data_IF_926587548700
#
_entry.id   IF_926587548700
#
_cell.length_a   1.000
_cell.length_b   1.000
_cell.length_c   1.000
_cell.angle_alpha   90.00
_cell.angle_beta   90.00
_cell.angle_gamma   90.00
#
_symmetry.space_group_name_H-M   'P 1'
#
loop_
_entity.id
_entity.type
_entity.pdbx_description
1 polymer ?
#
# COMPACT_ATOMS: atom_id res chain seq x y z
N UNK A 1 -18.71 -3.38 11.15
CA UNK A 1 -18.41 -2.50 12.49
C UNK A 1 -18.43 -0.68 12.38
N UNK A 2 -18.19 -0.46 11.49
CA UNK A 2 -18.61 1.23 11.17
C UNK A 2 -20.03 1.40 11.82
N UNK A 3 -21.25 0.35 11.66
CA UNK A 3 -22.51 0.30 11.93
C UNK A 3 -22.72 0.37 13.23
N UNK A 4 -21.89 -0.32 14.28
CA UNK A 4 -21.82 -0.97 15.41
C UNK A 4 -21.09 0.73 16.07
N UNK A 5 -20.31 1.44 15.50
CA UNK A 5 -19.56 2.69 16.33
C UNK A 5 -20.53 4.02 15.69
N UNK A 6 -21.48 3.74 14.82
CA UNK A 6 -22.82 4.79 14.32
C UNK A 6 -23.96 4.68 15.90
N UNK A 7 -23.83 3.40 15.89
CA UNK A 7 -25.13 2.67 16.80
C UNK A 7 -24.80 3.50 17.98
N UNK A 8 -23.77 3.91 18.53
CA UNK A 8 -22.77 4.24 20.08
C UNK A 8 -23.28 5.64 20.20
N UNK A 9 -23.47 6.33 18.96
CA UNK A 9 -23.30 7.40 18.92
C UNK A 9 -22.60 8.33 18.14
N UNK A 10 -21.95 7.83 17.39
CA UNK A 10 -20.67 8.68 17.16
C UNK A 10 -21.32 8.92 15.69
N UNK A 11 -21.15 10.37 14.93
CA UNK A 11 -21.28 10.77 13.56
C UNK A 11 -20.40 10.07 12.59
N UNK A 12 -20.98 9.73 10.80
CA UNK A 12 -20.11 9.17 10.16
C UNK A 12 -18.68 9.61 10.15
N UNK A 13 -18.75 11.09 10.29
CA UNK A 13 -17.51 12.01 10.36
C UNK A 13 -16.35 11.44 11.19
N UNK A 14 -17.05 10.69 12.39
CA UNK A 14 -15.55 10.17 13.61
C UNK A 14 -15.86 8.80 13.56
N UNK A 15 -16.81 8.44 12.92
CA UNK A 15 -17.19 6.56 13.07
C UNK A 15 -16.43 6.27 12.11
N UNK A 16 -16.14 6.69 11.17
CA UNK A 16 -14.87 6.14 9.59
C UNK A 16 -13.44 6.57 10.25
N UNK A 17 -13.26 7.44 10.72
CA UNK A 17 -11.51 7.35 11.75
C UNK A 17 -11.33 6.56 12.46
N UNK A 18 -12.18 6.32 13.67
CA UNK A 18 -12.21 5.35 14.77
C UNK A 18 -12.11 4.15 14.22
N UNK A 19 -13.11 3.65 13.61
CA UNK A 19 -13.15 2.31 12.89
C UNK A 19 -11.93 1.99 11.96
N UNK A 20 -11.10 3.41 11.33
CA UNK A 20 -9.43 3.05 10.94
C UNK A 20 -8.52 2.62 12.04
N UNK A 21 -8.89 3.78 13.20
CA UNK A 21 -7.90 3.35 14.37
C UNK A 21 -8.29 1.35 15.01
N UNK A 22 -9.34 1.44 14.99
CA UNK A 22 -9.80 -0.38 14.79
C UNK A 22 -9.04 -1.08 14.51
N UNK A 23 -8.85 -1.05 13.18
CA UNK A 23 -8.40 -2.13 12.34
C UNK A 23 -7.13 -1.53 12.29
N UNK A 24 -6.73 -1.11 12.33
CA UNK A 24 -4.98 -0.62 12.68
C UNK A 24 -4.45 -1.08 13.64
N UNK A 25 -5.47 -0.58 15.28
CA UNK A 25 -4.79 -1.02 16.26
C UNK A 25 -5.06 -2.38 16.64
N UNK A 26 -6.03 -3.11 16.28
CA UNK A 26 -5.98 -4.88 16.82
C UNK A 26 -6.13 -5.90 15.89
N UNK A 27 -6.46 -5.02 14.33
CA UNK A 27 -5.37 -6.42 13.25
C UNK A 27 -4.66 -5.77 12.62
N UNK A 28 -4.00 -4.74 12.67
CA UNK A 28 -2.90 -4.88 11.63
C UNK A 28 -1.51 -4.47 12.62
N UNK A 29 -1.63 -4.01 13.39
CA UNK A 29 -0.34 -3.74 14.47
C UNK A 29 0.37 -4.92 14.93
N UNK A 30 -0.83 -6.02 15.45
CA UNK A 30 -0.21 -6.58 16.53
C UNK A 30 -0.08 -7.97 15.35
N UNK A 31 -0.85 -8.36 14.27
CA UNK A 31 -0.44 -9.47 13.14
C UNK A 31 0.69 -9.14 12.29
N UNK A 32 0.47 -7.96 11.63
CA UNK A 32 1.60 -7.60 10.43
C UNK A 32 2.71 -6.27 11.02
N UNK A 33 2.29 -5.47 11.70
CA UNK A 33 3.43 -4.43 11.57
C UNK A 33 4.84 -5.26 12.58
N UNK A 34 4.17 -5.29 13.80
CA UNK A 34 5.32 -6.24 15.05
C UNK A 34 6.22 -7.35 14.41
N UNK A 35 5.19 -8.09 13.67
CA UNK A 35 6.13 -9.50 13.26
C UNK A 35 7.35 -8.35 12.04
N UNK A 36 6.97 -8.11 11.10
CA UNK A 36 7.64 -6.95 10.56
C UNK A 36 9.10 -6.55 10.82
N UNK A 37 8.90 -5.75 11.98
CA UNK A 37 9.68 -4.82 12.69
C UNK A 37 10.37 -5.92 13.24
N UNK A 38 10.03 -7.25 13.63
CA UNK A 38 10.78 -8.28 14.48
C UNK A 38 11.86 -8.95 13.32
N UNK A 39 11.28 -8.83 12.47
CA UNK A 39 12.26 -9.53 10.92
C UNK A 39 13.05 -8.69 10.89
N UNK A 40 12.78 -7.52 10.47
CA UNK A 40 13.82 -6.15 10.26
C UNK A 40 14.67 -6.22 11.23
N UNK A 41 14.58 -6.17 12.58
CA UNK A 41 15.91 -6.25 14.09
C UNK A 41 16.16 -7.62 13.51
N UNK A 42 15.64 -8.84 13.47
CA UNK A 42 16.95 -10.10 13.40
C UNK A 42 17.35 -9.91 11.97
N UNK A 43 17.23 -9.48 10.96
CA UNK A 43 18.02 -8.97 9.74
C UNK A 43 19.10 -8.53 10.00
N UNK A 44 18.68 -7.15 10.27
CA UNK A 44 20.36 -5.79 11.11
C UNK A 44 21.04 -6.92 11.37
N UNK A 45 20.85 -7.77 12.98
CA UNK A 45 21.64 -8.07 14.01
C UNK A 45 22.51 -9.73 13.07
N UNK A 46 21.72 -9.91 11.63
CA UNK A 46 22.67 -10.92 11.06
C UNK A 46 23.79 -10.35 10.30
N UNK A 47 23.20 -8.66 9.23
CA UNK A 47 24.24 -8.51 8.53
C UNK A 47 26.31 -8.50 8.80
N UNK A 48 26.19 -8.42 10.04
CA UNK A 48 27.41 -8.67 10.28
C UNK A 48 28.30 -10.48 10.27
N UNK A 49 27.15 -11.22 10.08
CA UNK A 49 27.92 -12.44 9.61
C UNK A 49 27.80 -12.71 8.75
N UNK A 50 26.75 -12.20 7.81
CA UNK A 50 26.88 -12.25 6.14
C UNK A 50 27.81 -11.69 5.79
N UNK A 51 28.73 -10.13 6.22
CA UNK A 51 29.51 -9.81 5.87
C UNK A 51 30.59 -10.60 6.11
N UNK A 52 31.27 -11.01 7.14
CA UNK A 52 32.03 -12.23 7.64
C UNK A 52 32.48 -13.20 6.74
N UNK A 53 31.19 -14.21 6.49
CA UNK A 53 30.94 -14.98 5.45
C UNK A 53 31.44 -14.72 3.68
N UNK A 54 30.87 -13.71 3.57
CA UNK A 54 31.29 -12.92 2.38
C UNK A 54 32.57 -12.60 1.82
N UNK A 55 32.97 -12.26 2.89
CA UNK A 55 34.84 -11.86 2.77
C UNK A 55 35.47 -13.38 2.86
N UNK A 56 35.16 -14.15 3.77
CA UNK A 56 36.15 -15.59 3.65
C UNK A 56 35.44 -16.44 2.69
N UNK A 57 34.41 -16.60 2.19
CA UNK A 57 33.87 -16.96 0.59
C UNK A 57 34.09 -16.59 -0.43
N UNK A 58 34.35 -15.47 -0.38
CA UNK A 58 35.26 -14.54 -1.58
C UNK A 58 36.59 -14.96 -1.73
N UNK A 59 37.34 -15.08 -1.04
CA UNK A 59 38.60 -15.20 -0.55
C UNK A 59 38.77 -17.01 -0.67
N UNK A 60 38.02 -17.75 -0.48
CA UNK A 60 37.79 -19.46 -0.72
C UNK A 60 37.45 -19.65 -2.53
N UNK A 61 36.76 -18.76 -2.91
CA UNK A 61 36.58 -19.31 -3.86
C UNK A 61 37.45 -18.60 -4.88
N UNK A 62 38.26 -17.72 -4.84
CA UNK A 62 39.62 -17.03 -5.55
C UNK A 62 40.44 -18.21 -5.67
N UNK A 63 40.72 -18.55 -4.43
CA UNK A 63 41.59 -19.65 -4.76
C UNK A 63 41.12 -21.12 -5.03
N UNK A 64 39.91 -21.70 -4.65
CA UNK A 64 39.90 -23.08 -5.46
C UNK A 64 39.51 -22.96 -6.84
N UNK A 65 39.06 -21.54 -7.35
CA UNK A 65 38.69 -21.03 -8.93
C UNK A 65 39.70 -20.37 -9.52
N UNK A 66 40.84 -20.14 -9.09
CA UNK A 66 42.20 -19.58 -9.53
C UNK A 66 42.16 -20.06 -11.03
N UNK A 67 42.44 -20.51 -11.23
CA UNK A 67 42.27 -21.62 -12.70
C UNK A 67 41.55 -21.39 -13.45
N UNK A 68 40.13 -20.64 -13.66
CA UNK A 68 39.26 -20.93 -14.24
C UNK A 68 38.82 -19.63 -14.36
N UNK A 69 39.55 -18.69 -13.83
CA UNK A 69 39.90 -17.09 -13.99
C UNK A 69 38.34 -16.40 -13.03
N UNK A 70 38.69 -15.46 -12.48
CA UNK A 70 38.19 -14.39 -11.95
C UNK A 70 36.12 -14.13 -11.43
N UNK A 71 35.51 -14.79 -12.87
CA UNK A 71 34.52 -13.98 -13.44
C UNK A 71 33.84 -15.51 -12.30
N UNK A 72 34.20 -16.75 -12.43
CA UNK A 72 34.23 -17.97 -12.45
C UNK A 72 33.96 -18.35 -10.95
N UNK A 73 35.08 -17.41 -10.17
CA UNK A 73 35.30 -17.63 -8.74
C UNK A 73 34.08 -16.65 -7.66
N UNK A 74 33.56 -15.48 -8.53
CA UNK A 74 32.79 -14.72 -8.25
C UNK A 74 31.62 -14.97 -8.31
N UNK A 75 30.94 -15.50 -9.50
CA UNK A 75 29.84 -16.37 -9.70
C UNK A 75 29.47 -17.41 -8.60
N UNK A 76 30.36 -18.20 -8.56
CA UNK A 76 30.60 -19.45 -7.81
C UNK A 76 30.73 -18.75 -6.01
N UNK A 77 31.27 -17.84 -5.86
CA UNK A 77 31.02 -17.47 -4.50
C UNK A 77 29.43 -16.54 -4.07
N UNK A 78 28.83 -15.77 -5.19
CA UNK A 78 27.58 -15.15 -5.21
C UNK A 78 26.23 -16.42 -4.87
N UNK A 79 26.98 -17.59 -5.75
CA UNK A 79 26.30 -18.97 -5.57
C UNK A 79 26.03 -19.29 -3.75
N UNK A 80 27.04 -19.37 -3.30
CA UNK A 80 27.47 -20.03 -2.13
C UNK A 80 26.64 -19.25 -0.78
N UNK A 81 27.17 -17.92 -1.21
CA UNK A 81 26.50 -16.28 -0.12
C UNK A 81 25.16 -17.24 -0.15
N UNK A 82 24.14 -16.98 -1.51
CA UNK A 82 23.04 -16.97 -1.47
C UNK A 82 22.06 -17.81 -0.45
N UNK A 83 23.17 -19.28 -0.66
CA UNK A 83 22.68 -20.64 -0.48
C UNK A 83 22.93 -20.17 1.79
N UNK A 84 23.90 -20.23 2.18
CA UNK A 84 23.97 -19.65 3.15
C UNK A 84 23.32 -18.63 3.80
N UNK A 85 22.97 -17.38 2.72
CA UNK A 85 21.84 -16.55 3.51
C UNK A 85 20.53 -16.83 3.61
N UNK A 86 20.38 -17.85 2.64
CA UNK A 86 19.08 -18.65 2.63
C UNK A 86 19.11 -19.64 3.87
N UNK A 87 19.89 -20.36 4.73
CA UNK A 87 19.48 -21.22 5.49
C UNK A 87 19.97 -20.13 6.83
N UNK A 88 20.76 -19.08 6.81
CA UNK A 88 20.79 -18.18 7.75
C UNK A 88 19.26 -17.25 8.01
N UNK A 89 18.93 -17.19 7.05
CA UNK A 89 17.20 -16.52 7.65
C UNK A 89 16.07 -17.42 7.83
N UNK A 90 16.68 -18.40 7.21
CA UNK A 90 15.28 -20.09 7.77
C UNK A 90 15.81 -20.44 9.54
N UNK A 91 16.99 -20.44 9.72
CA UNK A 91 17.29 -20.89 11.25
C UNK A 91 17.12 -20.21 12.56
N UNK A 92 17.24 -18.46 12.03
CA UNK A 92 16.95 -17.39 12.83
C UNK A 92 15.34 -16.95 12.39
N UNK A 93 14.67 -17.31 11.62
CA UNK A 93 13.23 -16.60 11.11
C UNK A 93 12.89 -15.84 10.77
N UNK A 94 14.12 -14.77 10.03
CA UNK A 94 14.18 -13.48 9.29
C UNK A 94 13.89 -13.55 7.79
N UNK A 95 13.01 -14.55 7.33
CA UNK A 95 12.50 -14.35 6.48
C UNK A 95 12.33 -13.42 5.25
N UNK A 96 12.41 -13.13 4.01
CA UNK A 96 12.00 -12.01 3.21
C UNK A 96 10.37 -11.50 3.22
N UNK A 97 9.62 -12.61 3.34
CA UNK A 97 7.96 -12.86 3.23
C UNK A 97 7.79 -11.95 4.65
N UNK A 98 8.14 -12.28 5.80
CA UNK A 98 8.00 -11.46 6.91
C UNK A 98 7.98 -9.58 6.76
N UNK A 99 9.53 -9.79 6.27
CA UNK A 99 9.63 -8.39 6.11
C UNK A 99 8.30 -7.23 5.14
N UNK A 100 7.52 -8.16 4.17
CA UNK A 100 6.47 -8.08 3.12
C UNK A 100 5.26 -8.00 3.97
N UNK A 101 4.87 -8.54 4.76
CA UNK A 101 3.95 -8.33 5.84
C UNK A 101 2.93 -7.15 5.78
N UNK A 102 3.74 -5.98 5.82
CA UNK A 102 2.92 -4.57 5.73
C UNK A 102 2.27 -4.35 4.49
N UNK A 103 2.64 -5.52 3.23
CA UNK A 103 2.09 -5.08 1.88
C UNK A 103 0.59 -5.41 2.14
N UNK A 104 0.31 -6.61 2.95
CA UNK A 104 -0.95 -7.46 2.95
C UNK A 104 -2.05 -6.36 3.61
N UNK A 105 -1.30 -5.49 3.90
CA UNK A 105 -2.36 -4.09 4.34
C UNK A 105 -3.13 -3.67 3.56
N UNK A 106 -2.57 -3.53 1.72
CA UNK A 106 -3.33 -2.74 0.87
C UNK A 106 -4.52 -3.85 0.41
N UNK A 107 -4.86 -5.03 0.68
CA UNK A 107 -6.40 -5.48 0.11
C UNK A 107 -7.04 -5.28 1.56
N UNK A 108 -6.21 -5.49 2.79
CA UNK A 108 -7.71 -4.62 3.49
C UNK A 108 -7.92 -3.27 3.45
N UNK A 109 -7.33 -2.35 2.96
CA UNK A 109 -7.45 -1.00 2.71
C UNK A 109 -8.50 -1.15 2.01
N UNK A 110 -8.15 -1.36 0.81
CA UNK A 110 -9.17 -1.90 -0.47
C UNK A 110 -9.81 -2.33 -0.22
N UNK A 111 -10.61 -3.30 0.66
CA UNK A 111 -11.80 -3.96 0.95
C UNK A 111 -12.77 -2.67 1.77
N UNK A 112 -12.03 -1.99 3.14
CA UNK A 112 -13.06 -1.24 3.60
C UNK A 112 -13.11 -0.13 2.76
N UNK A 113 -12.29 0.65 2.00
CA UNK A 113 -12.59 1.63 1.04
C UNK A 113 -13.63 1.20 0.10
N UNK A 114 -13.99 -0.31 -0.10
CA UNK A 114 -15.13 -0.59 -1.36
C UNK A 114 -16.46 -0.66 -0.22
N UNK A 115 -16.65 -0.90 0.78
CA UNK A 115 -17.54 -1.01 1.70
C UNK A 115 -17.73 0.25 1.73
N UNK A 116 -16.76 1.54 2.08
CA UNK A 116 -17.14 2.75 2.27
C UNK A 116 -17.72 3.08 1.11
N UNK A 117 -17.16 2.92 -0.15
CA UNK A 117 -17.69 3.35 -1.33
C UNK A 117 -18.93 3.10 -1.78
N UNK A 118 -19.33 1.62 -1.50
CA UNK A 118 -20.94 1.24 -1.84
C UNK A 118 -21.84 1.92 -0.68
N UNK A 119 -21.17 2.22 0.22
CA UNK A 119 -21.86 3.00 1.53
C UNK A 119 -22.50 4.35 0.64
N UNK A 120 -21.20 5.10 -0.20
CA UNK A 120 -21.80 5.83 -0.78
C UNK A 120 -22.69 5.76 -2.11
N UNK A 121 -22.93 4.74 -2.30
CA UNK A 121 -24.21 4.67 -3.61
C UNK A 121 -23.37 4.18 -4.67
N UNK A 122 -22.07 3.63 -4.86
CA UNK A 122 -21.32 3.22 -6.06
C UNK A 122 -21.26 1.89 -6.37
N UNK A 123 -22.12 1.52 -7.32
CA UNK A 123 -22.30 0.41 -7.97
C UNK A 123 -21.36 -0.56 -8.63
N UNK A 124 -20.43 -0.23 -8.90
CA UNK A 124 -19.26 -1.14 -9.81
C UNK A 124 -18.01 -1.61 -8.69
N UNK A 125 -17.52 -2.37 -8.88
CA UNK A 125 -16.38 -2.67 -7.51
C UNK A 125 -14.67 -1.96 -7.94
N UNK A 126 -14.45 -1.51 -6.88
CA UNK A 126 -13.00 -0.37 -7.16
C UNK A 126 -11.91 -2.01 -7.81
N UNK A 127 -12.40 -3.56 -7.13
CA UNK A 127 -12.23 -4.37 -8.16
C UNK A 127 -12.48 -4.48 -9.54
N UNK A 128 -13.43 -4.20 -9.97
CA UNK A 128 -13.41 -4.27 -11.57
C UNK A 128 -13.03 -3.22 -12.36
N UNK A 129 -13.04 -1.83 -11.89
CA UNK A 129 -12.19 -1.28 -12.14
C UNK A 129 -11.00 -1.54 -12.04
N UNK A 130 -10.24 -1.86 -10.60
CA UNK A 130 -8.47 -1.94 -10.78
C UNK A 130 -8.28 -3.69 -11.85
N UNK A 131 -9.12 -4.38 -11.84
CA UNK A 131 -8.52 -5.94 -12.34
C UNK A 131 -9.61 -6.29 -13.80
N UNK A 132 -10.46 -5.01 -14.27
CA UNK A 132 -11.19 -5.36 -15.29
C UNK A 132 -11.79 -6.77 -15.60
N UNK A 133 -12.15 -7.03 -14.74
CA UNK A 133 -13.67 -7.28 -14.65
C UNK A 133 -14.87 -7.21 -14.48
N UNK A 134 -15.33 -7.42 -15.71
CA UNK A 134 -16.49 -7.09 -16.66
C UNK A 134 -17.79 -7.22 -16.02
N UNK A 135 -18.27 -6.14 -15.46
CA UNK A 135 -19.52 -5.87 -15.09
C UNK A 135 -20.31 -5.10 -16.70
N UNK A 136 -19.93 -5.61 -18.01
CA UNK A 136 -20.78 -5.86 -18.95
C UNK A 136 -21.99 -6.46 -18.93
N UNK A 137 -23.25 -5.98 -17.77
CA UNK A 137 -24.22 -7.18 -17.71
C UNK A 137 -25.18 -5.63 -17.96
N UNK A 138 -24.99 -4.97 -19.04
CA UNK A 138 -25.97 -4.15 -19.85
C UNK A 138 -26.71 -5.13 -20.89
N UNK A 139 -27.66 -5.71 -20.82
CA UNK A 139 -27.84 -6.67 -22.11
C UNK A 139 -27.53 -5.87 -23.64
N UNK A 140 -27.27 -6.28 -24.00
CA UNK A 140 -26.85 -6.33 -25.59
C UNK A 140 -28.19 -7.34 -26.18
N UNK A 141 -29.05 -6.38 -26.54
CA UNK A 141 -30.15 -6.69 -27.64
C UNK A 141 -29.64 -7.29 -28.93
N UNK A 142 -29.48 -9.05 -29.42
CA UNK A 142 -28.71 -9.38 -30.29
C UNK A 142 -27.97 -8.96 -31.55
N UNK A 143 -26.56 -9.90 -31.78
CA UNK A 143 -25.99 -9.21 -32.33
C UNK A 143 -26.30 -8.56 -34.11
N UNK A 144 -27.08 -8.50 -34.50
CA UNK A 144 -27.76 -8.17 -36.05
C UNK A 144 -27.84 -6.63 -36.48
N UNK A 145 -27.68 -5.96 -35.35
CA UNK A 145 -28.05 -4.41 -35.39
C UNK A 145 -26.92 -3.65 -35.65
N UNK A 146 -25.48 -3.97 -35.95
CA UNK A 146 -24.28 -3.42 -35.51
C UNK A 146 -23.59 -2.91 -36.24
N UNK A 147 -24.27 -3.25 -38.12
CA UNK A 147 -23.22 -2.52 -39.17
C UNK A 147 -23.60 -0.87 -39.57
N UNK A 148 -24.72 -0.25 -39.56
CA UNK A 148 -25.10 1.03 -39.93
C UNK A 148 -25.30 2.81 -39.18
N UNK A 149 -24.65 2.61 -38.24
CA UNK A 149 -24.06 4.00 -37.57
C UNK A 149 -23.22 4.05 -35.91
N UNK A 150 -21.89 4.62 -36.89
CA UNK A 150 -20.67 4.20 -35.82
C UNK A 150 -20.32 5.61 -35.31
N UNK A 151 -20.98 6.83 -35.07
CA UNK A 151 -20.45 8.13 -34.70
C UNK A 151 -21.37 8.84 -34.00
N UNK A 152 -22.58 8.74 -34.05
CA UNK A 152 -23.70 9.40 -33.69
C UNK A 152 -24.15 8.97 -32.45
N UNK A 153 -24.08 7.89 -32.02
CA UNK A 153 -24.57 6.93 -31.02
C UNK A 153 -23.30 7.22 -30.06
N UNK A 154 -22.21 7.60 -30.28
CA UNK A 154 -20.86 7.91 -29.20
C UNK A 154 -21.23 8.89 -28.45
N UNK A 155 -21.61 9.88 -29.04
CA UNK A 155 -21.89 11.59 -28.77
C UNK A 155 -22.94 11.27 -27.63
N UNK A 156 -23.71 10.41 -27.92
CA UNK A 156 -25.42 10.51 -27.73
C UNK A 156 -25.53 9.49 -26.11
N UNK A 157 -24.30 8.25 -26.22
CA UNK A 157 -23.83 7.43 -24.93
C UNK A 157 -22.99 8.39 -23.93
N UNK A 158 -22.57 9.56 -24.65
CA UNK A 158 -21.81 10.20 -23.38
C UNK A 158 -22.64 11.30 -23.13
N UNK A 159 -23.63 12.16 -23.53
CA UNK A 159 -24.65 12.66 -23.31
C UNK A 159 -25.43 12.06 -22.45
N UNK A 160 -26.10 10.99 -22.22
CA UNK A 160 -26.80 10.09 -21.27
C UNK A 160 -26.35 9.60 -19.79
N UNK A 161 -24.23 9.48 -20.31
CA UNK A 161 -24.19 9.29 -18.99
C UNK A 161 -23.87 10.68 -18.32
N UNK A 162 -23.47 12.04 -19.19
CA UNK A 162 -23.53 12.63 -18.44
C UNK A 162 -24.67 13.31 -17.77
N UNK A 163 -26.25 12.89 -18.52
CA UNK A 163 -27.28 13.42 -17.51
C UNK A 163 -27.27 12.51 -16.23
N UNK A 164 -27.07 11.08 -16.70
CA UNK A 164 -27.44 10.05 -15.39
C UNK A 164 -26.32 10.62 -14.45
N UNK A 165 -24.96 11.06 -14.48
CA UNK A 165 -24.23 11.34 -13.25
C UNK A 165 -24.85 12.57 -12.92
N UNK A 166 -25.47 13.65 -13.73
CA UNK A 166 -25.96 15.17 -12.89
C UNK A 166 -27.34 15.02 -12.57
N UNK A 167 -27.90 13.62 -12.92
CA UNK A 167 -29.37 13.07 -12.15
C UNK A 167 -28.75 13.16 -11.04
N UNK A 168 -27.77 12.06 -10.49
CA UNK A 168 -27.67 11.87 -9.43
C UNK A 168 -26.38 13.18 -8.61
N UNK A 169 -26.26 14.03 -9.13
CA UNK A 169 -24.97 14.65 -8.56
C UNK A 169 -26.61 15.41 -8.27
N UNK A 170 -27.75 16.04 -8.59
CA UNK A 170 -28.59 16.95 -8.35
C UNK A 170 -29.40 16.17 -7.26
N UNK A 171 -29.61 14.92 -7.16
CA UNK A 171 -29.78 13.85 -5.84
C UNK A 171 -28.76 14.31 -4.92
N UNK A 172 -27.61 14.34 -5.00
CA UNK A 172 -26.29 14.49 -4.58
C UNK A 172 -26.15 15.97 -3.77
N UNK A 173 -26.90 17.30 -4.03
CA UNK A 173 -27.15 18.10 -3.64
C UNK A 173 -28.46 18.78 -2.59
N UNK A 174 -29.31 17.78 -2.64
CA UNK A 174 -30.65 18.24 -1.83
C UNK A 174 -30.60 17.43 -0.30
N UNK A 175 -30.90 18.20 0.41
CA UNK A 175 -31.26 17.88 2.03
C UNK A 175 -32.49 16.78 2.32
N UNK A 176 -33.35 16.35 1.17
CA UNK A 176 -34.73 16.21 1.55
C UNK A 176 -34.79 14.64 0.10
N UNK A 177 -34.89 13.48 1.08
CA UNK A 177 -35.18 12.31 -0.13
C UNK A 177 -36.78 12.61 -0.97
N UNK A 178 -36.52 12.21 -1.95
CA UNK A 178 -37.72 12.57 -2.92
C UNK A 178 -38.36 11.90 -2.30
N UNK A 179 -39.83 12.12 -2.67
CA UNK A 179 -41.00 11.19 -2.34
C UNK A 179 -41.28 9.91 -2.91
N UNK A 180 -40.69 9.67 -4.45
CA UNK A 180 -40.46 8.78 -5.17
C UNK A 180 -39.00 8.76 -5.78
N UNK A 181 -38.05 7.98 -5.44
CA UNK A 181 -36.92 7.39 -6.03
C UNK A 181 -37.76 6.64 -7.27
N UNK A 182 -37.73 6.86 -8.50
CA UNK A 182 -38.04 6.23 -9.23
C UNK A 182 -37.45 4.70 -9.22
N UNK A 183 -38.40 3.66 -9.47
CA UNK A 183 -37.92 1.96 -9.48
C UNK A 183 -36.57 1.66 -10.70
N UNK A 184 -36.27 2.64 -11.37
CA UNK A 184 -35.52 2.12 -12.66
C UNK A 184 -34.41 2.68 -12.05
N UNK A 185 -33.90 3.78 -11.06
CA UNK A 185 -32.49 3.83 -10.61
C UNK A 185 -31.73 2.72 -9.59
N UNK A 186 -30.90 2.14 -9.78
CA UNK A 186 -30.62 0.99 -9.26
C UNK A 186 -29.43 1.20 -8.34
N UNK A 187 -29.85 1.87 -7.06
CA UNK A 187 -29.12 2.31 -6.29
C UNK A 187 -28.80 1.01 -5.36
N UNK A 188 -27.22 0.97 -4.59
CA UNK A 188 -26.82 -0.16 -4.09
C UNK A 188 -27.85 -0.27 -2.88
N UNK A 189 -27.75 -1.56 -2.16
CA UNK A 189 -28.18 -1.77 -1.54
C UNK A 189 -27.75 -1.61 0.04
N UNK A 190 -26.42 -0.92 0.28
CA UNK A 190 -25.56 -0.60 1.17
C UNK A 190 -25.59 0.81 1.33
N UNK A 191 -26.13 1.65 0.39
CA UNK A 191 -26.45 2.81 0.95
C UNK A 191 -26.85 3.53 1.76
N UNK A 192 -25.77 4.05 2.35
CA UNK A 192 -26.00 4.94 3.52
C UNK A 192 -26.98 6.23 3.38
N UNK A 193 -28.23 6.64 3.97
CA UNK A 193 -28.86 8.17 3.08
C UNK A 193 -28.34 9.23 4.42
N UNK A 194 -27.78 8.32 5.44
CA UNK A 194 -27.09 9.81 6.85
C UNK A 194 -26.11 10.11 6.46
N UNK A 195 -24.95 9.73 5.21
CA UNK A 195 -23.94 10.04 4.79
C UNK A 195 -23.68 11.72 4.27
N UNK A 196 -25.18 12.23 3.50
CA UNK A 196 -24.99 12.82 2.61
C UNK A 196 -25.39 13.94 4.17
N UNK A 197 -25.95 13.95 5.55
CA UNK A 197 -25.68 14.91 5.84
C UNK A 197 -25.06 14.64 7.22
N UNK A 198 -24.31 14.23 7.81
CA UNK A 198 -23.55 13.59 8.61
C UNK A 198 -21.68 14.21 8.64
N UNK A 199 -21.83 15.21 7.97
CA UNK A 199 -20.57 15.57 6.98
C UNK A 199 -19.80 16.38 8.74
N UNK A 200 -18.63 16.47 8.65
CA UNK A 200 -17.92 17.81 9.44
C UNK A 200 -17.73 18.75 8.86
N UNK A 201 -16.79 19.86 9.71
CA UNK A 201 -15.76 20.80 9.20
C UNK A 201 -16.57 21.16 7.90
N UNK A 202 -15.75 21.24 6.89
CA UNK A 202 -15.87 21.88 5.64
C UNK A 202 -17.03 20.86 4.36
N UNK A 203 -17.27 19.54 5.15
CA UNK A 203 -17.36 18.47 4.12
C UNK A 203 -18.78 18.20 4.42
N UNK A 204 -19.79 18.84 4.78
CA UNK A 204 -20.89 18.53 5.10
C UNK A 204 -21.51 17.08 4.63
N UNK A 205 -21.48 16.92 3.52
CA UNK A 205 -21.81 15.77 2.77
C UNK A 205 -20.53 14.35 2.45
N UNK A 206 -20.43 13.80 2.93
CA UNK A 206 -19.74 12.58 2.64
C UNK A 206 -19.41 11.85 1.63
N UNK A 207 -20.68 11.86 0.06
CA UNK A 207 -20.68 11.55 -0.66
C UNK A 207 -20.42 11.86 -1.76
N UNK A 208 -19.86 13.45 -1.82
CA UNK A 208 -19.79 14.23 -2.63
C UNK A 208 -18.14 14.03 -2.36
N UNK A 209 -17.28 14.94 -3.40
CA UNK A 209 -15.95 15.38 -3.37
C UNK A 209 -15.38 16.51 -2.64
N UNK A 210 -14.28 16.53 -1.92
CA UNK A 210 -13.98 17.76 -1.37
C UNK A 210 -14.60 19.17 -2.20
N UNK A 211 -14.87 20.13 -1.19
CA UNK A 211 -15.32 21.47 -2.15
C UNK A 211 -14.48 21.99 -1.75
N UNK A 212 -13.29 21.85 -0.97
CA UNK A 212 -12.23 23.22 -0.84
C UNK A 212 -11.15 22.37 -1.15
N UNK A 213 -10.92 20.48 -1.41
CA UNK A 213 -9.73 20.29 -2.52
C UNK A 213 -8.73 19.96 -1.30
N UNK A 214 -8.68 20.44 -0.19
CA UNK A 214 -8.42 20.29 0.90
C UNK A 214 -7.62 18.86 1.54
N UNK A 215 -8.43 17.64 1.52
CA UNK A 215 -8.27 16.04 2.07
C UNK A 215 -7.30 15.49 0.97
N UNK A 216 -7.61 15.74 -0.58
CA UNK A 216 -6.70 14.80 -0.89
C UNK A 216 -5.63 15.47 -0.96
N UNK A 217 -4.68 16.51 -0.97
CA UNK A 217 -3.61 16.99 -0.57
C UNK A 217 -3.12 16.89 0.86
N UNK A 218 -3.49 16.82 1.68
CA UNK A 218 -3.39 16.29 3.39
C UNK A 218 -3.59 14.74 3.41
N UNK A 219 -4.24 13.91 2.20
CA UNK A 219 -3.75 12.39 2.02
C UNK A 219 -2.26 12.07 1.39
N UNK A 220 -2.67 12.83 0.57
CA UNK A 220 -0.87 12.71 -0.38
C UNK A 220 0.31 13.39 0.66
N UNK A 221 0.25 14.64 1.57
CA UNK A 221 1.29 14.65 2.15
C UNK A 221 1.53 13.73 3.36
N UNK A 222 0.49 13.74 4.05
CA UNK A 222 0.27 12.45 4.75
C UNK A 222 0.79 10.94 4.30
N UNK A 223 0.56 10.55 3.71
CA UNK A 223 0.89 9.20 2.84
C UNK A 223 2.31 9.51 2.10
N UNK A 224 3.05 10.59 2.07
CA UNK A 224 4.30 10.89 1.62
C UNK A 224 5.10 10.92 2.64
N UNK A 225 4.93 11.75 4.13
CA UNK A 225 5.38 11.86 5.02
C UNK A 225 5.62 10.00 5.84
N UNK A 226 4.85 9.14 5.61
CA UNK A 226 4.87 7.64 6.26
C UNK A 226 6.14 7.03 5.61
N UNK A 227 5.58 7.00 4.42
CA UNK A 227 6.71 6.45 2.92
C UNK A 227 7.91 6.87 3.33
N UNK A 228 8.21 8.70 3.95
CA UNK A 228 9.45 8.72 3.83
C UNK A 228 10.52 8.54 5.15
N UNK A 229 9.16 8.19 5.93
CA UNK A 229 9.76 7.46 7.44
C UNK A 229 10.09 6.47 7.27
N UNK A 230 9.27 5.56 6.42
CA UNK A 230 9.40 4.39 6.07
C UNK A 230 11.15 3.94 5.56
N UNK A 231 10.84 4.64 4.55
CA UNK A 231 12.31 4.37 3.42
C UNK A 231 13.42 4.70 3.63
N UNK A 232 14.03 5.56 5.19
CA UNK A 232 15.09 5.97 5.94
C UNK A 232 16.07 4.37 5.65
N UNK A 233 16.83 4.40 4.68
CA UNK A 233 18.30 3.54 5.11
C UNK A 233 18.20 2.92 6.78
N UNK A 234 18.35 1.71 7.00
CA UNK A 234 19.29 1.28 8.18
C UNK A 234 20.85 1.46 8.44
N UNK A 235 21.32 1.59 6.86
CA UNK A 235 22.81 1.97 7.22
C UNK A 235 23.26 3.44 6.26
N UNK A 236 24.10 4.31 6.82
CA UNK A 236 24.77 5.38 5.77
C UNK A 236 25.77 4.81 5.06
N UNK A 237 25.38 4.02 3.99
CA UNK A 237 26.67 3.42 3.40
C UNK A 237 26.17 2.71 1.98
N UNK A 238 26.36 3.14 0.90
CA UNK A 238 26.31 2.71 -0.66
C UNK A 238 24.74 1.85 -0.56
N UNK A 239 23.73 2.68 -0.71
CA UNK A 239 22.15 1.98 -0.53
C UNK A 239 22.13 1.34 -2.11
N UNK A 240 21.72 0.67 -2.39
CA UNK A 240 21.65 0.16 -4.08
C UNK A 240 20.71 0.79 -4.93
N UNK A 241 21.14 1.52 -5.86
CA UNK A 241 20.48 2.06 -7.21
C UNK A 241 19.56 2.21 -6.80
N UNK A 242 18.41 0.80 -6.99
CA UNK A 242 17.09 0.22 -7.16
C UNK A 242 16.51 0.77 -6.26
N UNK A 243 17.01 0.94 -5.00
CA UNK A 243 16.13 0.90 -3.94
C UNK A 243 16.18 2.80 -3.59
N UNK A 244 17.17 3.21 -4.26
CA UNK A 244 16.98 5.22 -4.00
C UNK A 244 15.82 5.07 -5.67
N UNK A 245 15.96 4.61 -6.61
CA UNK A 245 15.25 4.82 -7.68
C UNK A 245 13.52 4.09 -7.24
N UNK A 246 13.29 2.80 -6.53
CA UNK A 246 12.19 2.56 -5.61
C UNK A 246 11.87 3.70 -5.09
N UNK A 247 12.38 4.10 -4.10
CA UNK A 247 12.15 5.61 -3.18
C UNK A 247 11.38 6.65 -3.66
N UNK A 248 12.26 7.57 -4.66
CA UNK A 248 11.75 7.90 -5.86
C UNK A 248 10.69 7.77 -6.48
N UNK A 249 10.29 6.98 -7.28
CA UNK A 249 9.15 6.29 -7.70
C UNK A 249 7.97 6.55 -6.67
N UNK A 250 8.28 5.47 -5.57
CA UNK A 250 7.06 5.90 -4.67
C UNK A 250 6.64 6.98 -3.85
N UNK A 251 7.65 7.64 -3.72
CA UNK A 251 7.48 9.51 -3.15
C UNK A 251 6.67 9.99 -4.64
N UNK A 252 7.27 9.82 -5.54
CA UNK A 252 6.68 10.41 -6.56
C UNK A 252 5.21 10.42 -7.09
N UNK A 253 4.83 8.83 -6.49
CA UNK A 253 3.18 8.08 -6.56
C UNK A 253 2.92 8.95 -5.62
N UNK A 254 3.20 9.33 -4.26
CA UNK A 254 2.69 9.69 -3.28
C UNK A 254 2.04 10.72 -3.34
N UNK A 255 2.86 11.64 -4.04
CA UNK A 255 2.65 13.04 -4.75
C UNK A 255 1.62 13.14 -5.77
N UNK A 256 1.54 12.19 -6.47
CA UNK A 256 0.37 11.83 -7.36
C UNK A 256 -0.49 11.95 -7.13
N UNK A 257 -1.32 11.08 -5.72
CA UNK A 257 -2.48 10.73 -5.24
C UNK A 257 -3.57 12.07 -4.93
N UNK A 258 -3.09 13.18 -4.80
CA UNK A 258 -3.52 15.00 -4.46
C UNK A 258 -4.43 15.01 -5.88
N UNK A 259 -4.35 14.88 -6.88
CA UNK A 259 -4.07 15.51 -7.95
C UNK A 259 -5.31 14.56 -8.41
N UNK A 260 -4.66 13.03 -8.20
CA UNK A 260 -5.72 12.01 -9.00
C UNK A 260 -7.04 11.53 -8.28
N UNK A 261 -7.29 12.15 -7.13
CA UNK A 261 -8.15 11.65 -6.08
C UNK A 261 -9.07 13.04 -5.77
N UNK A 262 -9.09 13.88 -6.81
CA UNK A 262 -9.93 15.22 -6.54
C UNK A 262 -11.81 14.83 -7.17
N UNK A 263 -11.93 13.82 -7.99
CA UNK A 263 -13.27 13.43 -7.77
C UNK A 263 -13.70 12.18 -6.86
N UNK A 264 -12.84 11.91 -6.03
CA UNK A 264 -12.96 10.64 -5.24
C UNK A 264 -14.01 11.27 -3.85
N UNK A 265 -15.31 10.67 -3.48
CA UNK A 265 -16.31 10.51 -2.36
C UNK A 265 -14.91 11.25 -0.88
N UNK A 266 -15.69 12.17 -0.48
CA UNK A 266 -14.86 12.57 1.01
C UNK A 266 -14.71 11.66 2.19
N UNK A 267 -15.62 10.26 1.90
CA UNK A 267 -15.67 9.53 2.95
C UNK A 267 -14.41 8.14 2.88
N UNK A 268 -14.33 8.35 1.38
CA UNK A 268 -13.10 7.64 1.33
C UNK A 268 -11.18 8.11 1.81
N UNK A 269 -11.26 9.71 1.42
CA UNK A 269 -10.51 10.58 1.54
C UNK A 269 -10.16 10.69 3.07
N UNK A 270 -11.20 10.72 3.64
CA UNK A 270 -11.35 11.03 5.55
C UNK A 270 -11.27 9.16 5.74
N UNK A 271 -11.15 8.52 5.02
CA UNK A 271 -10.40 7.10 6.13
C UNK A 271 -9.46 7.00 5.58
N UNK A 272 -8.47 7.47 4.61
CA UNK A 272 -7.35 7.05 3.60
C UNK A 272 -6.89 8.04 4.51
N UNK A 273 -7.08 9.06 5.09
CA UNK A 273 -5.59 10.22 5.53
C UNK A 273 -6.13 9.17 7.16
N UNK A 274 -7.11 9.46 8.09
CA UNK A 274 -7.06 8.85 9.34
C UNK A 274 -6.91 7.15 9.54
N UNK A 275 -6.62 6.60 8.36
CA UNK A 275 -5.27 5.24 8.60
C UNK A 275 -4.18 5.46 8.61
N UNK A 276 -4.39 6.67 7.66
CA UNK A 276 -2.10 6.80 7.27
C UNK A 276 -1.88 7.48 8.16
N UNK A 277 -2.79 8.49 8.85
CA UNK A 277 -2.43 9.18 10.17
C UNK A 277 -2.10 8.12 11.42
N UNK A 278 -2.91 6.78 11.52
CA UNK A 278 -2.46 5.99 12.47
C UNK A 278 -1.31 4.95 11.82
N UNK A 279 -1.40 4.65 10.44
CA UNK A 279 0.62 4.55 10.11
C UNK A 279 1.43 5.15 10.88
N UNK A 280 1.36 6.66 10.14
CA UNK A 280 2.65 6.86 11.16
C UNK A 280 2.94 7.02 12.36
N UNK A 281 1.90 6.96 13.13
CA UNK A 281 1.97 6.60 14.85
C UNK A 281 2.42 5.52 14.83
N UNK A 282 1.77 4.31 14.27
CA UNK A 282 2.31 2.83 14.34
C UNK A 282 3.86 2.67 14.67
N UNK A 283 4.72 3.53 13.45
CA UNK A 283 5.40 3.81 13.15
C UNK A 283 6.68 4.42 14.29
N UNK A 284 6.13 5.52 14.70
CA UNK A 284 6.54 6.50 16.08
C UNK A 284 6.43 5.32 17.13
N UNK A 285 5.71 4.35 17.65
CA UNK A 285 5.62 3.40 18.39
C UNK A 285 6.89 2.22 18.34
N UNK A 286 6.51 2.45 17.29
CA UNK A 286 7.40 1.13 17.09
C UNK A 286 8.73 1.09 16.84
N UNK A 287 9.03 2.56 16.69
CA UNK A 287 10.72 3.28 16.51
C UNK A 287 10.72 3.12 18.14
N UNK A 288 10.07 3.51 18.86
CA UNK A 288 10.45 3.95 20.14
C UNK A 288 10.76 2.81 21.21
N UNK A 289 9.44 1.69 20.61
CA UNK A 289 9.71 0.17 21.88
C UNK A 289 9.96 -0.75 20.90
N UNK A 290 10.40 -0.85 19.31
CA UNK A 290 11.27 -2.01 19.03
C UNK A 290 12.11 -1.23 18.72
N UNK A 291 13.14 -0.59 18.79
CA UNK A 291 14.34 0.00 18.11
C UNK A 291 15.00 -0.52 17.52
N UNK A 292 15.72 -0.22 15.84
CA UNK A 292 16.65 -0.92 15.23
C UNK A 292 17.65 -0.81 15.75
N UNK A 293 18.38 -1.51 16.03
CA UNK A 293 20.30 -1.47 16.21
C UNK A 293 20.88 -2.01 15.12
N UNK A 294 21.48 -1.40 14.67
CA UNK A 294 22.57 -0.77 13.56
C UNK A 294 23.71 -1.43 14.10
N UNK A 295 23.79 -2.98 12.87
CA UNK A 295 25.04 -3.97 12.84
C UNK A 295 26.51 -2.99 13.33
N UNK A 296 27.55 -3.17 13.64
CA UNK A 296 28.60 -2.82 14.01
C UNK A 296 29.30 -3.00 12.67
N UNK A 297 30.36 -1.64 12.08
CA UNK A 297 30.74 -0.97 11.11
C UNK A 297 31.69 -2.05 10.91
N UNK A 298 32.00 -2.84 9.64
CA UNK A 298 33.40 -3.62 9.65
C UNK A 298 34.20 -3.13 9.82
N UNK A 299 35.51 -4.01 9.69
CA UNK A 299 37.21 -3.41 10.92
C UNK A 299 37.66 -2.77 9.17
N UNK A 300 38.12 -1.30 9.66
CA UNK A 300 38.98 -1.15 8.68
C UNK A 300 40.29 -1.80 8.00
N UNK A 301 40.78 -2.63 9.11
CA UNK A 301 41.80 -3.85 8.84
C UNK A 301 41.52 -4.74 7.81
N UNK A 302 42.34 -4.72 6.41
CA UNK A 302 41.91 -5.67 6.07
C UNK A 302 42.63 -7.48 6.72
N UNK A 303 41.93 -8.48 6.39
CA UNK A 303 42.34 -9.58 6.78
C UNK A 303 43.66 -9.99 6.11
N UNK A 304 44.86 -9.80 6.32
CA UNK A 304 45.64 -10.29 5.88
C UNK A 304 45.83 -11.88 5.89
N UNK A 305 45.89 -12.42 4.48
CA UNK A 305 45.99 -14.16 4.63
C UNK A 305 47.13 -14.70 4.12
N UNK A 306 47.21 -15.56 4.97
CA UNK A 306 48.73 -16.52 4.86
C UNK A 306 48.59 -17.48 3.94
N UNK A 307 49.05 -17.91 2.60
CA UNK A 307 48.86 -18.88 1.71
C UNK A 307 49.11 -20.50 2.24
N UNK A 308 50.17 -20.65 2.93
CA UNK A 308 50.95 -21.98 3.47
C UNK A 308 49.58 -22.46 4.13
N UNK A 309 48.84 -22.16 4.89
CA UNK A 309 48.48 -22.86 5.67
C UNK A 309 46.78 -23.35 5.04
N UNK A 310 46.26 -23.41 3.93
CA UNK A 310 45.52 -23.86 2.70
C UNK A 310 46.05 -25.00 2.37
N UNK A 311 47.09 -24.64 2.15
CA UNK A 311 48.07 -26.27 1.07
C UNK A 311 48.13 -27.06 1.74
N UNK A 312 48.13 -26.89 2.85
CA UNK A 312 48.40 -28.56 4.11
C UNK A 312 47.44 -28.98 4.40
N UNK A 313 46.00 -28.53 4.14
CA UNK A 313 44.39 -29.10 4.77
C UNK A 313 43.82 -29.51 3.00
N UNK A 314 44.50 -29.56 1.62
CA UNK A 314 44.19 -30.64 0.91
C UNK A 314 44.66 -31.92 1.30
#
# INVERSE_FOLDING_TARGET
>A
MFEVLHNCGLSWAVAIPAGAVVVRGLIIMPWFQIPARKAQQQNAALLPLNHAYAIAMKHRCHQIFYDKGPRVARSKAKMAMAKYNYQLRQRWRAERWRQMLPLATFPIFIGVAEVIRRMCGSRSGLWGIIFGSGSAQAQHPSAEALTAAGESAAVEAVDRTADALEAVAQWKGSTALPEAVPDSVPISNWLEPSFATEGALWFPNLMLADPNMILPFVVSGLTMATLHRGSKPPQEGKERPAGIILRRILMTGALAIGPLTLHMPTAILLYWSASTTCAYISHLILDKYYPLDMPPKPCRRSVMYNPKAVQKAK
#
